data_IF_664254993379
#
_entry.id   IF_664254993379
#
_cell.length_a   1.000
_cell.length_b   1.000
_cell.length_c   1.000
_cell.angle_alpha   90.00
_cell.angle_beta   90.00
_cell.angle_gamma   90.00
#
_symmetry.space_group_name_H-M   'P 1'
#
loop_
_entity.id
_entity.type
_entity.pdbx_description
1 polymer ?
#
# COMPACT_ATOMS: atom_id res chain seq x y z
N UNK A 1 0.90 18.74 21.16
CA UNK A 1 2.02 19.62 22.51
C UNK A 1 2.59 20.13 21.62
N UNK A 2 3.47 20.02 20.40
CA UNK A 2 4.65 21.33 20.19
C UNK A 2 3.23 22.29 19.83
N UNK A 3 2.37 22.14 18.76
CA UNK A 3 1.43 23.60 18.01
C UNK A 3 0.89 24.06 19.23
N UNK A 4 0.29 22.95 20.53
CA UNK A 4 0.28 24.55 21.68
C UNK A 4 1.32 25.24 22.34
N UNK A 5 2.25 24.87 22.15
CA UNK A 5 3.35 25.27 22.90
C UNK A 5 4.30 26.42 21.49
N UNK A 6 3.67 26.47 20.95
CA UNK A 6 3.77 27.90 19.67
C UNK A 6 4.73 27.72 18.99
N UNK A 7 5.46 26.05 18.63
CA UNK A 7 6.39 25.28 18.22
C UNK A 7 6.20 25.21 16.70
N UNK A 8 6.10 25.63 15.48
CA UNK A 8 6.11 25.45 14.08
C UNK A 8 5.84 23.93 13.66
N UNK A 9 4.97 23.64 12.98
CA UNK A 9 5.27 22.54 12.01
C UNK A 9 5.12 22.65 10.86
N UNK A 10 5.37 21.82 10.11
CA UNK A 10 5.94 21.86 8.51
C UNK A 10 5.32 20.69 7.76
N UNK A 11 4.90 20.80 6.38
CA UNK A 11 4.43 19.90 5.33
C UNK A 11 3.14 18.95 6.18
N UNK A 12 3.01 19.49 7.29
CA UNK A 12 1.26 18.73 7.33
C UNK A 12 0.50 18.13 6.86
N UNK A 13 0.32 18.54 5.40
CA UNK A 13 -0.68 17.76 4.59
C UNK A 13 -0.11 16.95 3.59
N UNK A 14 1.57 17.03 3.67
CA UNK A 14 2.09 15.40 3.09
C UNK A 14 1.60 13.67 3.59
N UNK A 15 0.50 13.96 3.66
CA UNK A 15 0.55 12.17 4.18
C UNK A 15 0.80 11.21 2.77
N UNK A 16 1.71 10.15 3.47
CA UNK A 16 2.02 8.91 2.26
C UNK A 16 0.81 7.39 2.55
N UNK A 17 0.54 7.75 1.33
CA UNK A 17 -0.43 6.11 1.45
C UNK A 17 0.25 4.67 1.40
N UNK A 18 0.57 3.96 1.83
CA UNK A 18 0.89 2.88 1.74
C UNK A 18 0.24 2.04 0.16
N UNK A 19 0.61 1.59 -0.85
CA UNK A 19 -0.49 0.83 -2.14
C UNK A 19 -1.89 -0.27 -1.21
N UNK A 20 -0.98 -1.30 -0.89
CA UNK A 20 -1.20 -2.08 -0.37
C UNK A 20 -1.89 -2.54 1.13
N UNK A 21 -2.80 -1.94 1.60
CA UNK A 21 -3.04 -1.86 2.72
C UNK A 21 -4.12 -3.09 2.11
N UNK A 22 -5.17 -4.05 3.39
CA UNK A 22 -5.69 -5.34 3.30
C UNK A 22 -7.16 -4.37 3.42
N UNK A 23 -8.15 -4.28 2.33
CA UNK A 23 -9.30 -3.96 2.19
C UNK A 23 -10.29 -4.53 3.49
N UNK A 24 -10.95 -3.24 3.72
CA UNK A 24 -11.41 -2.60 5.37
C UNK A 24 -10.40 -2.66 6.05
N UNK A 25 -9.65 -3.70 6.73
CA UNK A 25 -9.12 -3.90 7.72
C UNK A 25 -8.23 -2.19 7.79
N UNK A 26 -7.41 -2.55 6.76
CA UNK A 26 -6.19 -1.70 6.65
C UNK A 26 -5.00 -1.96 6.79
N UNK A 27 -5.03 -3.16 7.62
CA UNK A 27 -3.63 -4.34 7.93
C UNK A 27 -3.12 -4.29 6.72
N UNK A 28 -1.29 -3.60 6.89
CA UNK A 28 -0.33 -3.44 6.19
C UNK A 28 -0.04 -4.79 5.25
N UNK A 29 -0.27 -5.29 4.08
CA UNK A 29 0.75 -6.13 3.57
C UNK A 29 2.00 -5.97 3.35
N UNK A 30 3.21 -5.77 3.45
CA UNK A 30 4.62 -5.38 2.97
C UNK A 30 4.38 -5.28 1.51
N UNK A 31 5.42 -4.68 1.17
CA UNK A 31 5.73 -4.21 -0.01
C UNK A 31 7.00 -5.03 -0.59
N UNK A 32 7.44 -6.30 0.11
CA UNK A 32 8.19 -7.50 0.11
C UNK A 32 7.30 -8.38 -0.98
N UNK A 33 6.02 -8.45 -0.76
CA UNK A 33 5.17 -8.95 -1.62
C UNK A 33 5.15 -8.98 -3.08
N UNK A 34 5.74 -7.67 -3.83
CA UNK A 34 6.31 -6.75 -4.99
C UNK A 34 7.33 -7.19 -5.50
N UNK A 35 7.88 -7.03 -4.26
CA UNK A 35 9.32 -7.14 -4.60
C UNK A 35 9.77 -9.11 -4.71
N UNK A 36 9.21 -9.63 -4.36
CA UNK A 36 9.29 -11.23 -4.58
C UNK A 36 8.48 -11.57 -5.90
N UNK A 37 7.79 -10.11 -6.63
CA UNK A 37 7.33 -10.80 -7.94
C UNK A 37 5.50 -10.75 -7.76
N UNK A 38 5.09 -10.73 -6.64
CA UNK A 38 3.43 -10.33 -6.64
C UNK A 38 3.46 -8.95 -7.72
N UNK A 39 1.97 -9.03 -8.07
CA UNK A 39 1.67 -8.23 -9.24
C UNK A 39 -0.23 -7.62 -8.54
N UNK A 40 -0.48 -6.77 -9.16
CA UNK A 40 -1.64 -6.05 -8.87
C UNK A 40 -2.66 -6.21 -9.94
N UNK A 41 -3.78 -6.54 -9.46
CA UNK A 41 -4.76 -7.38 -10.71
C UNK A 41 -6.10 -6.12 -10.42
N UNK A 42 -6.68 -5.43 -11.22
CA UNK A 42 -8.12 -4.97 -11.84
C UNK A 42 -9.15 -6.07 -12.13
N UNK A 43 -10.26 -5.73 -12.06
CA UNK A 43 -11.40 -6.29 -11.85
C UNK A 43 -11.68 -7.18 -13.39
N UNK A 44 -10.76 -6.97 -14.56
CA UNK A 44 -10.96 -7.47 -15.52
C UNK A 44 -9.50 -8.53 -15.82
N UNK A 45 -8.97 -8.44 -14.48
CA UNK A 45 -7.76 -9.61 -14.32
C UNK A 45 -6.71 -8.76 -15.29
N UNK A 46 -6.59 -7.37 -15.78
CA UNK A 46 -5.33 -7.07 -16.35
C UNK A 46 -4.42 -6.61 -15.12
N UNK A 47 -3.00 -7.09 -15.52
CA UNK A 47 -1.56 -6.05 -14.96
C UNK A 47 -1.64 -5.00 -14.78
N UNK A 48 -2.76 -4.34 -14.56
CA UNK A 48 -2.57 -2.68 -15.09
C UNK A 48 -1.17 -1.87 -14.84
N UNK A 49 -0.58 -1.64 -14.11
CA UNK A 49 0.92 -1.59 -13.81
C UNK A 49 1.43 -1.33 -14.46
N UNK A 50 1.47 -2.28 -15.60
CA UNK A 50 2.13 -2.80 -16.71
C UNK A 50 1.88 -1.33 -17.67
N UNK A 51 0.22 -0.89 -17.62
CA UNK A 51 0.25 0.51 -18.28
C UNK A 51 0.54 1.79 -17.77
N UNK A 52 0.56 1.83 -16.44
CA UNK A 52 1.17 3.05 -15.57
C UNK A 52 2.38 3.22 -15.22
N UNK A 53 3.12 2.34 -15.33
CA UNK A 53 4.75 2.19 -15.31
C UNK A 53 5.72 0.78 -16.07
N UNK A 54 5.54 1.11 -17.68
CA UNK A 54 5.49 0.39 -18.27
C UNK A 54 7.13 -0.67 -17.97
N UNK A 55 8.61 0.37 -17.14
CA UNK A 55 9.38 -0.41 -16.90
C UNK A 55 9.88 -0.73 -15.48
N UNK A 56 8.96 -0.12 -14.88
CA UNK A 56 9.19 -0.36 -13.32
C UNK A 56 8.06 -1.60 -12.88
N UNK A 57 6.88 -1.54 -13.31
CA UNK A 57 5.46 -1.99 -13.71
C UNK A 57 5.29 -1.70 -11.52
N UNK A 58 4.83 -3.13 -11.06
CA UNK A 58 4.37 -2.96 -9.54
C UNK A 58 5.53 -2.32 -8.48
N UNK A 59 7.23 -2.68 -9.14
CA UNK A 59 7.98 -1.90 -8.31
C UNK A 59 8.25 -0.42 -8.48
N UNK A 60 7.19 0.35 -9.33
CA UNK A 60 7.33 1.78 -9.14
C UNK A 60 6.94 2.22 -7.90
N UNK A 61 7.43 3.54 -7.40
CA UNK A 61 7.23 4.26 -6.32
C UNK A 61 5.90 4.40 -5.90
N UNK A 62 5.77 4.36 -4.96
CA UNK A 62 4.54 3.97 -3.56
C UNK A 62 3.76 5.13 -4.22
N UNK A 63 3.46 6.25 -4.38
CA UNK A 63 3.21 7.30 -4.88
C UNK A 63 2.29 6.92 -5.91
N UNK A 64 3.29 6.39 -6.92
CA UNK A 64 2.86 6.16 -8.51
C UNK A 64 1.61 4.94 -8.13
N UNK A 65 1.65 3.85 -7.74
CA UNK A 65 1.35 2.46 -7.21
C UNK A 65 -0.15 3.08 -6.87
N UNK A 66 0.18 3.66 -5.87
CA UNK A 66 -0.97 4.05 -5.13
C UNK A 66 -2.20 5.23 -5.84
N UNK A 67 -1.70 5.91 -6.30
CA UNK A 67 -2.64 6.98 -7.59
C UNK A 67 -3.00 5.94 -8.43
N UNK A 68 -2.47 5.17 -9.26
CA UNK A 68 -2.72 3.73 -10.59
C UNK A 68 -3.95 3.08 -9.73
N UNK A 69 -4.00 2.48 -8.79
CA UNK A 69 -5.03 2.17 -7.81
C UNK A 69 -6.65 2.89 -7.94
N UNK A 70 -6.01 4.01 -7.31
CA UNK A 70 -7.16 5.48 -7.38
C UNK A 70 -7.44 5.46 -8.68
N UNK A 71 -6.73 5.52 -9.30
CA UNK A 71 -7.49 5.61 -11.20
C UNK A 71 -8.34 4.47 -11.24
N UNK A 72 -7.47 3.05 -11.15
CA UNK A 72 -8.31 1.91 -11.79
C UNK A 72 -9.83 2.24 -10.94
N UNK A 73 -10.01 2.34 -9.73
CA UNK A 73 -11.31 2.19 -9.01
C UNK A 73 -12.12 3.73 -9.70
N UNK A 74 -11.53 5.03 -10.14
CA UNK A 74 -12.51 5.89 -10.06
C UNK A 74 -12.85 5.53 -11.52
N UNK A 75 -12.04 5.39 -12.34
CA UNK A 75 -12.68 4.85 -13.95
C UNK A 75 -13.23 3.41 -14.14
N UNK A 76 -13.86 2.37 -12.68
CA UNK A 76 -15.06 1.41 -12.79
C UNK A 76 -14.09 0.30 -12.85
N UNK A 77 -12.75 0.32 -13.20
CA UNK A 77 -12.18 -1.17 -12.81
C UNK A 77 -12.05 -1.77 -11.87
N UNK A 78 -11.81 -1.21 -10.89
CA UNK A 78 -12.00 -1.60 -8.76
C UNK A 78 -12.77 -3.00 -9.25
N UNK A 79 -12.14 -3.47 -8.27
CA UNK A 79 -13.15 -4.77 -7.86
C UNK A 79 -13.92 -4.43 -6.94
N UNK A 80 -15.20 -5.27 -6.57
CA UNK A 80 -15.95 -5.00 -6.16
C UNK A 80 -16.14 -5.89 -4.47
N UNK A 81 -16.53 -5.58 -3.66
CA UNK A 81 -16.34 -6.54 -2.62
C UNK A 81 -17.12 -6.03 -1.23
N UNK A 82 -17.39 -6.43 -0.26
CA UNK A 82 -18.32 -6.36 1.30
C UNK A 82 -17.42 -4.92 2.06
N UNK A 83 -16.19 -4.48 1.61
CA UNK A 83 -15.20 -3.81 2.15
C UNK A 83 -15.42 -2.31 1.24
N UNK A 84 -15.95 -2.46 0.00
CA UNK A 84 -15.67 -1.52 -1.02
C UNK A 84 -15.23 -1.82 -2.22
N UNK A 85 -14.77 -0.73 -3.30
CA UNK A 85 -13.89 -1.07 -3.93
C UNK A 85 -12.35 -0.81 -4.20
N UNK A 86 -11.75 -2.25 -4.44
CA UNK A 86 -10.19 -2.32 -3.75
C UNK A 86 -9.51 -2.82 -5.28
N UNK A 87 -7.99 -2.81 -5.19
CA UNK A 87 -7.83 -4.02 -5.85
C UNK A 87 -7.23 -5.36 -5.80
N UNK A 88 -6.92 -6.57 -6.01
CA UNK A 88 -6.22 -7.42 -6.00
C UNK A 88 -4.64 -7.68 -5.97
N UNK A 89 -4.00 -7.93 -5.01
CA UNK A 89 -2.86 -8.67 -5.29
C UNK A 89 -2.27 -9.90 -5.25
N UNK A 90 -1.94 -10.46 -6.62
CA UNK A 90 -1.72 -11.64 -7.09
C UNK A 90 -0.28 -12.07 -6.65
N UNK A 91 -0.29 -13.61 -5.64
CA UNK A 91 0.94 -14.06 -4.94
C UNK A 91 0.90 -15.70 -5.54
N UNK A 92 -0.01 -16.31 -5.67
CA UNK A 92 -0.34 -17.62 -5.87
C UNK A 92 0.78 -18.47 -7.14
N UNK A 93 1.27 -17.68 -7.89
CA UNK A 93 2.10 -18.23 -8.93
C UNK A 93 3.35 -17.93 -8.50
N UNK A 94 3.52 -17.52 -7.43
CA UNK A 94 5.34 -17.76 -6.88
C UNK A 94 5.85 -18.94 -5.92
N UNK A 95 4.30 -19.81 -5.81
CA UNK A 95 4.58 -21.42 -5.50
C UNK A 95 3.82 -21.21 -3.63
N UNK A 96 3.55 -21.91 -3.33
CA UNK A 96 3.41 -22.20 -1.60
C UNK A 96 4.62 -22.38 -0.80
N UNK A 97 5.92 -22.66 -1.48
CA UNK A 97 7.30 -23.25 -0.41
C UNK A 97 7.96 -21.48 -0.12
N UNK A 98 7.96 -20.98 -1.72
CA UNK A 98 8.37 -19.41 -1.90
C UNK A 98 7.62 -18.53 -0.90
N UNK A 99 6.08 -18.70 -0.51
CA UNK A 99 5.60 -18.08 0.11
C UNK A 99 5.75 -18.08 1.56
N UNK A 100 5.58 -19.99 1.74
CA UNK A 100 5.70 -20.03 3.59
C UNK A 100 7.10 -19.71 3.98
N UNK A 101 8.28 -19.45 3.05
CA UNK A 101 9.18 -19.15 3.73
C UNK A 101 9.94 -17.84 3.76
N UNK A 102 9.17 -17.02 2.31
CA UNK A 102 9.55 -15.87 2.55
C UNK A 102 8.28 -14.71 2.89
N UNK A 103 7.00 -15.08 3.25
CA UNK A 103 5.86 -14.18 3.25
C UNK A 103 5.21 -14.92 4.60
N UNK A 104 5.70 -15.55 5.56
CA UNK A 104 4.71 -16.01 6.00
C UNK A 104 3.75 -15.48 7.15
N UNK A 105 3.95 -13.97 7.34
CA UNK A 105 3.46 -13.13 8.21
C UNK A 105 2.19 -12.74 7.46
N UNK A 106 2.34 -12.57 6.21
CA UNK A 106 1.72 -11.91 5.11
C UNK A 106 0.37 -12.97 4.86
N UNK A 107 0.63 -14.18 4.61
CA UNK A 107 -0.26 -15.62 4.46
C UNK A 107 -0.95 -15.51 5.92
N UNK A 108 -0.36 -15.26 7.50
CA UNK A 108 -0.91 -15.25 8.57
C UNK A 108 -2.24 -14.16 8.91
N UNK A 109 -1.86 -12.50 8.28
CA UNK A 109 -2.64 -11.50 8.53
C UNK A 109 -3.83 -11.70 6.99
N UNK A 110 -2.89 -12.18 5.63
CA UNK A 110 -4.59 -12.46 5.19
C UNK A 110 -5.35 -13.30 4.99
N UNK A 111 -4.79 -14.74 5.98
CA UNK A 111 -6.17 -15.45 6.41
C UNK A 111 -7.31 -14.57 7.65
N UNK A 112 -6.38 -14.16 8.05
CA UNK A 112 -7.05 -13.61 9.23
C UNK A 112 -8.12 -12.27 8.97
N UNK A 113 -7.54 -11.65 8.32
CA UNK A 113 -8.02 -10.04 8.47
C UNK A 113 -8.65 -10.12 6.94
N UNK A 114 -8.11 -10.56 5.84
CA UNK A 114 -8.79 -10.78 4.46
C UNK A 114 -9.54 -12.05 4.31
N UNK A 115 -10.05 -12.80 5.60
CA UNK A 115 -10.23 -14.36 5.10
C UNK A 115 -10.11 -14.85 3.66
N UNK A 116 -8.27 -15.08 2.91
CA UNK A 116 -7.86 -15.01 1.88
C UNK A 116 -6.90 -15.73 1.98
N UNK A 117 -6.69 -17.35 1.73
CA UNK A 117 -5.52 -17.99 1.44
C UNK A 117 -4.59 -16.97 0.33
N UNK A 118 -3.55 -16.64 0.07
CA UNK A 118 -2.67 -15.93 -0.35
C UNK A 118 -2.17 -16.98 -1.40
N UNK A 119 -2.34 -18.64 -1.52
CA UNK A 119 -1.18 -19.13 -1.96
C UNK A 119 -2.87 -19.86 -3.06
N UNK A 120 -3.79 -19.48 -2.92
CA UNK A 120 -4.91 -19.80 -3.69
C UNK A 120 -5.66 -18.77 -4.65
N UNK A 121 -5.30 -17.63 -3.88
CA UNK A 121 -6.56 -16.27 -4.40
C UNK A 121 -5.88 -15.25 -3.93
N UNK A 122 -5.71 -13.91 -4.69
CA UNK A 122 -5.38 -12.66 -4.66
C UNK A 122 -6.00 -11.95 -3.35
N UNK A 123 -5.25 -11.23 -2.66
CA UNK A 123 -5.32 -10.31 -1.73
C UNK A 123 -6.17 -9.07 -1.43
N UNK A 124 -7.46 -8.58 -1.37
CA UNK A 124 -7.92 -7.70 -1.74
C UNK A 124 -7.24 -6.33 -1.03
N UNK A 125 -6.21 -5.11 -1.64
CA UNK A 125 -5.84 -4.36 -0.96
C UNK A 125 -6.37 -2.85 -1.52
N UNK A 126 -5.89 -1.87 -0.98
CA UNK A 126 -6.36 -0.62 -0.98
C UNK A 126 -5.43 0.20 -0.55
N UNK A 127 -5.17 1.63 -1.16
CA UNK A 127 -3.82 2.54 -0.61
C UNK A 127 -4.99 3.07 0.70
N UNK A 128 -3.97 3.02 1.61
CA UNK A 128 -3.86 3.18 3.12
C UNK A 128 -3.45 4.42 3.73
N UNK A 129 -3.70 5.14 4.27
CA UNK A 129 -2.84 6.29 5.12
C UNK A 129 -1.56 5.38 5.97
N UNK A 130 -0.40 5.65 5.78
CA UNK A 130 0.71 5.03 6.39
C UNK A 130 1.52 5.94 6.97
N UNK A 131 1.99 6.93 6.23
CA UNK A 131 2.92 7.97 6.90
C UNK A 131 2.51 9.31 6.81
N UNK A 132 3.09 9.97 7.82
CA UNK A 132 2.90 11.19 7.77
C UNK A 132 4.11 12.05 7.54
N UNK A 133 4.63 12.87 6.79
CA UNK A 133 5.81 13.16 6.43
C UNK A 133 6.19 14.60 7.08
N UNK A 134 4.86 15.67 7.31
CA UNK A 134 5.40 16.41 8.07
C UNK A 134 5.19 16.03 9.69
N UNK A 135 5.76 17.48 10.28
CA UNK A 135 5.77 17.19 11.77
C UNK A 135 6.94 18.58 12.15
N UNK A 136 7.30 18.39 13.19
CA UNK A 136 7.79 19.28 13.83
C UNK A 136 9.25 19.48 12.90
N UNK A 137 9.39 21.14 12.77
CA UNK A 137 10.86 21.12 11.66
C UNK A 137 11.87 20.98 12.59
N UNK A 138 12.88 20.51 11.85
CA UNK A 138 14.25 20.03 12.93
C UNK A 138 15.13 20.63 12.24
N UNK A 139 17.05 20.94 12.64
CA UNK A 139 17.70 21.16 11.83
C UNK A 139 18.12 19.78 11.93
N UNK A 140 19.33 19.68 11.10
CA UNK A 140 20.02 18.37 11.07
C UNK A 140 20.34 17.79 12.30
N UNK A 141 20.95 18.60 13.30
CA UNK A 141 20.67 17.68 14.43
C UNK A 141 19.39 16.96 15.20
N UNK A 142 18.63 17.46 15.23
CA UNK A 142 17.45 16.55 15.51
C UNK A 142 16.72 17.86 16.44
N UNK A 143 17.50 19.51 16.40
CA UNK A 143 16.46 19.97 17.59
C UNK A 143 16.10 21.11 16.46
N UNK A 144 14.84 21.21 17.21
CA UNK A 144 13.25 21.93 17.02
C UNK A 144 13.68 23.25 16.77
N UNK A 145 12.88 23.61 15.26
CA UNK A 145 13.45 24.54 14.78
C UNK A 145 12.52 26.04 15.43
N UNK A 146 12.33 27.04 15.91
CA UNK A 146 11.45 28.30 16.35
C UNK A 146 11.28 29.38 15.51
N UNK A 147 10.24 30.16 15.56
CA UNK A 147 9.90 31.28 15.03
C UNK A 147 10.87 32.30 15.12
N UNK A 148 11.47 32.39 15.34
CA UNK A 148 12.29 33.45 16.08
C UNK A 148 13.87 33.03 15.16
#
# INVERSE_FOLDING_TARGET
>A
MAIRAGVPVQDMEMWQFHPTGIAGAGVLVTEGCRGEGGYLLNKHGERFMERYAPNAKDLAGRDVVARSIMIEIREGRGCDGPWGPHAKLKLDHLGKEVLESRLPGILELSRTFAHVDPVKEPIPVIPTCHYMMGGIPTKVTGQALTRE
#
